data_IF_844321455579
#
_entry.id   IF_844321455579
#
_cell.length_a   1.000
_cell.length_b   1.000
_cell.length_c   1.000
_cell.angle_alpha   90.00
_cell.angle_beta   90.00
_cell.angle_gamma   90.00
#
_symmetry.space_group_name_H-M   'P 1'
#
loop_
_entity.id
_entity.type
_entity.pdbx_description
1 polymer ?
#
# COMPACT_ATOMS: atom_id res chain seq x y z
N UNK A 1 -8.77 0.02 8.51
CA UNK A 1 -8.84 -1.64 8.93
C UNK A 1 -9.33 -2.15 7.54
N UNK A 2 -10.70 -2.40 7.92
CA UNK A 2 -11.38 -2.73 6.96
C UNK A 2 -11.64 -3.00 5.38
N UNK A 3 -11.08 -2.06 4.75
CA UNK A 3 -10.57 -1.61 3.56
C UNK A 3 -9.64 -2.82 2.95
N UNK A 4 -8.31 -2.57 3.68
CA UNK A 4 -7.05 -3.52 3.25
C UNK A 4 -7.18 -4.61 3.73
N UNK A 5 -8.10 -5.20 5.09
CA UNK A 5 -8.76 -6.80 5.11
C UNK A 5 -9.59 -7.13 4.59
N UNK A 6 -10.83 -6.36 3.77
CA UNK A 6 -11.38 -6.57 2.49
C UNK A 6 -10.63 -7.40 0.88
N UNK A 7 -9.49 -6.26 0.68
CA UNK A 7 -8.19 -6.10 -0.51
C UNK A 7 -7.71 -7.63 -0.12
N UNK A 8 -7.38 -8.38 0.86
CA UNK A 8 -6.69 -9.59 1.08
C UNK A 8 -7.79 -10.51 1.78
N UNK A 9 -9.08 -10.08 1.27
CA UNK A 9 -10.03 -11.33 1.55
C UNK A 9 -9.92 -12.56 0.83
N UNK A 10 -10.35 -13.49 1.19
CA UNK A 10 -10.64 -14.78 0.14
C UNK A 10 -11.55 -14.45 -0.94
N UNK A 11 -11.74 -14.60 -2.11
CA UNK A 11 -12.36 -14.62 -3.00
C UNK A 11 -12.46 -16.17 -3.59
N UNK A 12 -14.21 -16.19 -4.24
CA UNK A 12 -14.62 -17.28 -4.55
C UNK A 12 -14.45 -17.12 -6.21
N UNK A 13 -14.58 -17.79 -6.90
CA UNK A 13 -13.86 -18.33 -8.27
C UNK A 13 -14.15 -19.49 -9.11
N UNK A 14 -15.00 -19.02 -9.88
CA UNK A 14 -15.74 -19.90 -11.25
C UNK A 14 -14.43 -19.98 -12.03
N UNK A 15 -13.58 -21.01 -12.13
CA UNK A 15 -12.19 -21.16 -12.72
C UNK A 15 -12.38 -23.31 -13.44
N UNK A 16 -11.50 -23.14 -14.08
CA UNK A 16 -11.37 -24.78 -14.37
C UNK A 16 -9.96 -25.03 -14.06
N UNK A 17 -9.56 -26.06 -13.41
CA UNK A 17 -8.25 -26.82 -12.78
C UNK A 17 -7.66 -27.49 -13.99
N UNK A 18 -6.73 -26.81 -14.54
CA UNK A 18 -6.09 -27.32 -15.89
C UNK A 18 -5.26 -29.05 -15.74
N UNK A 19 -5.31 -29.49 -14.60
CA UNK A 19 -4.92 -30.79 -13.70
C UNK A 19 -6.20 -31.45 -13.96
N UNK A 20 -7.36 -31.10 -13.44
CA UNK A 20 -8.43 -31.71 -13.56
C UNK A 20 -9.43 -31.71 -13.80
N UNK A 21 -9.13 -30.71 -15.24
CA UNK A 21 -10.05 -30.56 -16.26
C UNK A 21 -11.79 -30.10 -16.53
N UNK A 22 -12.12 -30.46 -14.98
CA UNK A 22 -13.47 -30.11 -14.21
C UNK A 22 -13.74 -29.06 -13.28
N UNK A 23 -14.84 -28.13 -13.95
CA UNK A 23 -15.31 -26.69 -12.85
C UNK A 23 -15.69 -27.18 -11.74
N UNK A 24 -14.49 -26.81 -10.71
CA UNK A 24 -14.02 -26.81 -9.37
C UNK A 24 -14.22 -25.41 -9.08
N UNK A 25 -14.45 -25.20 -7.42
CA UNK A 25 -14.79 -23.95 -6.95
C UNK A 25 -13.46 -23.72 -6.55
N UNK A 26 -12.84 -22.83 -6.90
CA UNK A 26 -11.69 -22.08 -6.96
C UNK A 26 -11.38 -20.94 -5.79
N UNK A 27 -10.56 -20.75 -5.11
CA UNK A 27 -10.15 -19.71 -4.28
C UNK A 27 -9.19 -18.73 -4.76
N UNK A 28 -9.30 -17.60 -4.56
CA UNK A 28 -8.09 -16.49 -4.95
C UNK A 28 -8.03 -15.54 -3.79
N UNK A 29 -6.86 -15.46 -3.22
CA UNK A 29 -6.19 -14.33 -2.06
C UNK A 29 -5.06 -13.74 -2.18
N UNK A 30 -5.07 -12.14 -1.43
CA UNK A 30 -3.92 -11.50 -2.13
C UNK A 30 -3.18 -11.56 -0.86
N UNK A 31 -2.11 -11.46 -0.72
CA UNK A 31 -1.66 -10.95 0.43
C UNK A 31 -0.12 -10.54 -0.02
N UNK A 32 0.64 -9.55 1.13
CA UNK A 32 1.83 -8.99 0.92
C UNK A 32 2.88 -9.83 1.01
N UNK A 33 4.01 -9.99 -0.03
CA UNK A 33 5.02 -10.49 0.29
C UNK A 33 5.99 -9.76 1.40
N UNK A 34 6.80 -8.60 0.75
CA UNK A 34 6.97 -7.63 1.75
C UNK A 34 6.82 -6.72 1.64
N UNK A 35 7.19 -5.39 2.67
CA UNK A 35 6.74 -4.42 2.48
C UNK A 35 7.53 -3.01 2.23
N UNK A 36 7.29 -2.41 1.52
CA UNK A 36 8.19 -1.25 0.46
C UNK A 36 8.59 -0.28 1.47
N UNK A 37 9.51 -0.05 1.22
CA UNK A 37 10.07 1.63 1.83
C UNK A 37 9.14 2.54 2.06
N UNK A 38 8.49 2.91 0.89
CA UNK A 38 7.97 3.87 0.80
C UNK A 38 6.23 3.07 0.66
N UNK A 39 5.24 3.48 0.73
CA UNK A 39 4.15 3.38 0.52
C UNK A 39 2.91 3.96 0.15
N UNK A 40 2.44 3.37 -1.60
CA UNK A 40 1.41 4.79 -1.59
C UNK A 40 0.09 3.83 -1.73
N UNK A 41 -0.74 4.43 -1.14
CA UNK A 41 -2.53 3.61 -1.11
C UNK A 41 -3.43 4.73 -1.74
N UNK A 42 -3.74 4.13 -3.25
CA UNK A 42 -4.59 5.00 -3.63
C UNK A 42 -6.27 4.59 -3.60
N UNK A 43 -6.84 5.50 -3.05
CA UNK A 43 -8.47 5.49 -2.96
C UNK A 43 -9.08 5.66 -4.08
N UNK A 44 -10.22 4.70 -4.41
CA UNK A 44 -10.27 3.84 -5.44
C UNK A 44 -12.02 5.06 -5.52
N UNK A 45 -12.18 6.09 -5.72
CA UNK A 45 -12.75 6.87 -5.27
C UNK A 45 -13.82 7.11 -6.81
N UNK A 46 -13.95 6.69 -7.69
CA UNK A 46 -14.74 6.66 -8.60
C UNK A 46 -15.12 5.57 -9.49
N UNK A 47 -16.08 5.59 -9.78
CA UNK A 47 -17.27 4.41 -10.38
C UNK A 47 -17.91 4.64 -11.08
N UNK A 48 -17.93 3.84 -12.07
CA UNK A 48 -19.04 3.75 -13.26
C UNK A 48 -20.03 2.94 -12.93
N UNK A 49 -21.24 4.25 -12.72
CA UNK A 49 -22.64 3.95 -12.69
C UNK A 49 -23.38 3.84 -14.10
N UNK A 50 -24.43 2.90 -14.01
CA UNK A 50 -25.22 2.82 -15.07
C UNK A 50 -26.73 3.27 -14.86
N UNK A 51 -26.88 4.75 -15.19
CA UNK A 51 -28.26 4.82 -15.03
C UNK A 51 -29.42 5.52 -16.65
N UNK A 52 -30.49 4.70 -16.35
CA UNK A 52 -31.42 4.96 -17.66
C UNK A 52 -30.58 4.57 -18.66
N UNK A 53 -29.40 3.58 -18.95
CA UNK A 53 -28.99 2.93 -20.50
C UNK A 53 -27.59 4.01 -20.53
N UNK A 54 -27.39 5.20 -19.33
CA UNK A 54 -26.15 6.11 -19.52
C UNK A 54 -24.82 6.04 -18.43
N UNK A 55 -23.88 5.51 -19.40
CA UNK A 55 -22.51 5.66 -18.07
C UNK A 55 -22.46 7.09 -17.50
N UNK A 56 -22.38 7.14 -16.35
CA UNK A 56 -21.85 8.07 -15.56
C UNK A 56 -21.13 7.79 -14.48
N UNK A 57 -19.58 8.78 -15.09
CA UNK A 57 -18.98 8.73 -13.62
C UNK A 57 -19.08 9.10 -12.07
N UNK A 58 -19.48 8.44 -11.11
CA UNK A 58 -19.88 8.95 -9.96
C UNK A 58 -17.92 9.09 -8.85
N UNK A 59 -18.70 9.78 -8.49
CA UNK A 59 -17.20 10.18 -7.31
C UNK A 59 -17.77 9.99 -5.98
N UNK A 60 -17.18 9.05 -5.26
CA UNK A 60 -17.04 8.33 -3.88
C UNK A 60 -16.35 9.75 -2.50
N UNK A 61 -17.47 10.49 -2.43
CA UNK A 61 -17.23 11.31 -0.89
C UNK A 61 -17.74 10.98 0.24
N UNK A 62 -17.41 9.29 0.56
CA UNK A 62 -17.77 9.07 1.46
C UNK A 62 -16.36 9.12 2.69
N UNK A 63 -16.51 9.91 3.88
CA UNK A 63 -15.38 9.63 4.76
C UNK A 63 -14.79 8.13 5.23
N UNK A 64 -13.47 8.63 4.94
CA UNK A 64 -12.45 7.51 5.30
C UNK A 64 -11.79 7.84 6.61
N UNK A 65 -11.05 6.97 7.65
CA UNK A 65 -10.45 7.23 8.16
C UNK A 65 -9.05 6.27 8.40
N UNK A 66 -8.06 6.93 8.17
CA UNK A 66 -6.71 6.07 8.09
C UNK A 66 -6.06 6.93 9.16
N UNK A 67 -4.53 6.00 9.86
CA UNK A 67 -4.01 6.67 11.05
C UNK A 67 -3.03 7.27 10.19
N UNK A 68 -2.86 7.68 10.97
CA UNK A 68 -1.75 9.39 10.67
C UNK A 68 0.38 8.52 11.25
N UNK A 69 -0.22 7.65 12.16
CA UNK A 69 1.10 6.85 12.64
C UNK A 69 0.19 5.16 12.91
N UNK A 70 1.62 4.93 12.84
CA UNK A 70 1.85 3.44 13.07
C UNK A 70 0.87 2.25 12.42
N UNK A 71 0.44 2.36 10.68
CA UNK A 71 -0.15 1.81 10.21
C UNK A 71 0.79 0.56 10.09
N UNK A 72 -0.18 -0.59 10.54
CA UNK A 72 0.54 -1.75 10.43
C UNK A 72 -0.18 -3.04 9.89
N UNK A 73 0.74 -3.19 8.58
CA UNK A 73 0.05 -4.18 7.43
C UNK A 73 0.45 -5.46 8.25
N UNK A 74 1.16 -6.16 9.31
CA UNK A 74 1.56 -6.95 9.82
C UNK A 74 0.97 -8.44 9.11
N UNK A 75 -0.28 -7.89 9.76
CA UNK A 75 -1.67 -8.87 9.36
C UNK A 75 -2.36 -9.71 8.03
N UNK A 76 -1.56 -8.69 6.81
CA UNK A 76 -1.21 -8.68 5.53
C UNK A 76 -0.55 -9.22 5.01
N UNK A 77 0.44 -9.56 5.65
CA UNK A 77 1.72 -10.65 5.42
C UNK A 77 1.25 -12.16 4.73
N UNK A 78 1.68 -12.30 3.58
CA UNK A 78 1.69 -13.83 3.58
C UNK A 78 2.80 -14.78 4.01
N UNK A 79 2.12 -15.95 4.93
CA UNK A 79 2.78 -17.00 5.72
C UNK A 79 4.11 -17.17 5.24
N UNK A 80 5.03 -17.79 5.80
CA UNK A 80 6.29 -18.65 4.94
C UNK A 80 5.88 -20.07 5.22
N UNK A 81 5.63 -20.43 3.80
CA UNK A 81 5.47 -22.21 4.54
C UNK A 81 6.68 -22.52 4.44
N UNK A 82 6.37 -23.55 5.93
CA UNK A 82 8.43 -24.17 6.92
C UNK A 82 7.80 -23.19 7.92
N UNK A 83 6.78 -23.97 9.08
CA UNK A 83 6.70 -23.67 10.44
C UNK A 83 8.70 -23.57 11.24
N UNK A 84 8.89 -22.68 11.16
CA UNK A 84 9.61 -22.62 12.41
C UNK A 84 9.15 -21.60 13.81
N UNK A 85 9.33 -22.19 14.85
CA UNK A 85 9.18 -22.11 16.18
C UNK A 85 9.23 -20.32 16.24
N UNK A 86 8.53 -19.55 16.86
CA UNK A 86 8.78 -17.92 16.48
C UNK A 86 9.50 -17.46 17.46
N UNK A 87 11.20 -17.97 17.70
CA UNK A 87 11.99 -17.78 19.02
C UNK A 87 13.24 -17.23 18.42
N UNK A 88 13.43 -17.29 17.12
CA UNK A 88 14.79 -17.06 16.23
C UNK A 88 14.46 -15.69 15.32
N UNK A 89 15.19 -14.85 15.34
CA UNK A 89 15.34 -13.41 14.94
C UNK A 89 15.71 -13.82 13.14
N UNK A 90 14.80 -14.52 12.29
CA UNK A 90 14.83 -14.05 10.68
C UNK A 90 16.19 -13.51 9.94
N UNK A 91 17.49 -14.19 10.06
CA UNK A 91 18.61 -13.09 8.98
C UNK A 91 18.11 -13.28 7.80
N UNK A 92 18.87 -12.62 6.91
CA UNK A 92 17.90 -12.61 5.31
C UNK A 92 18.58 -13.03 4.52
N UNK A 93 19.56 -14.32 4.52
CA UNK A 93 20.44 -15.34 4.12
C UNK A 93 19.34 -16.79 4.34
N UNK A 94 18.87 -16.98 5.51
CA UNK A 94 17.63 -18.10 5.36
C UNK A 94 16.99 -18.12 4.55
N UNK A 95 16.22 -16.99 4.47
CA UNK A 95 15.61 -16.58 4.03
C UNK A 95 14.77 -16.93 2.65
N UNK A 96 16.01 -16.44 1.47
CA UNK A 96 15.84 -16.45 0.15
C UNK A 96 15.73 -18.72 -0.06
N UNK A 97 16.14 -19.31 0.78
CA UNK A 97 16.52 -20.38 0.42
C UNK A 97 15.04 -21.72 0.80
N UNK A 98 14.40 -20.71 1.57
CA UNK A 98 13.31 -21.74 2.34
C UNK A 98 12.23 -21.45 1.47
N UNK A 99 11.72 -20.33 0.58
CA UNK A 99 10.92 -20.09 0.15
C UNK A 99 10.11 -20.73 -0.86
N UNK A 100 8.73 -21.08 -1.14
CA UNK A 100 7.98 -21.95 -1.79
C UNK A 100 9.09 -21.42 -3.56
N UNK A 101 9.09 -22.67 -4.10
CA UNK A 101 9.81 -22.00 -5.62
C UNK A 101 9.33 -20.84 -6.74
N UNK A 102 7.78 -21.10 -6.19
CA UNK A 102 6.95 -20.04 -6.77
C UNK A 102 7.65 -18.51 -6.60
N UNK A 103 7.55 -18.51 -5.42
CA UNK A 103 7.78 -17.21 -4.86
C UNK A 103 9.00 -16.89 -5.16
N UNK A 104 10.18 -17.87 -5.20
CA UNK A 104 11.64 -17.60 -5.44
C UNK A 104 11.93 -16.98 -7.06
N UNK A 105 11.13 -17.92 -7.64
CA UNK A 105 10.84 -17.49 -9.20
C UNK A 105 10.45 -16.08 -9.87
N UNK A 106 9.70 -15.34 -8.67
CA UNK A 106 8.44 -13.58 -8.41
C UNK A 106 9.78 -12.96 -7.96
N UNK A 107 10.31 -13.65 -7.23
CA UNK A 107 11.36 -12.73 -6.44
C UNK A 107 12.46 -12.47 -7.63
N UNK A 108 13.16 -13.27 -8.44
CA UNK A 108 13.90 -13.38 -9.93
C UNK A 108 13.58 -13.09 -10.69
N UNK A 109 12.53 -12.87 -11.11
CA UNK A 109 11.74 -11.82 -12.21
C UNK A 109 11.89 -9.98 -11.64
N UNK A 110 11.59 -10.30 -10.30
CA UNK A 110 11.67 -8.75 -9.65
C UNK A 110 12.68 -7.65 -9.74
N UNK A 111 13.56 -8.96 -9.44
CA UNK A 111 15.19 -8.23 -9.56
C UNK A 111 15.77 -8.57 -10.70
N UNK A 112 15.79 -9.06 -11.54
CA UNK A 112 16.76 -9.48 -12.94
C UNK A 112 16.06 -8.98 -14.21
N UNK A 113 14.67 -9.10 -14.19
CA UNK A 113 14.31 -8.73 -15.51
C UNK A 113 13.14 -7.13 -14.89
N UNK A 114 13.37 -6.63 -14.01
CA UNK A 114 12.56 -5.54 -13.42
C UNK A 114 13.42 -4.31 -13.05
N UNK A 115 14.77 -5.19 -12.34
CA UNK A 115 15.59 -4.18 -11.36
C UNK A 115 14.88 -3.52 -10.20
N UNK A 116 14.24 -3.73 -9.72
CA UNK A 116 13.22 -3.86 -8.96
C UNK A 116 14.08 -3.95 -7.37
N UNK A 117 14.64 -3.06 -6.59
CA UNK A 117 15.76 -3.14 -5.57
C UNK A 117 15.05 -3.64 -4.46
N UNK A 118 14.25 -5.47 -4.45
CA UNK A 118 13.80 -5.84 -3.52
C UNK A 118 14.30 -5.88 -2.04
N UNK A 119 15.60 -5.66 -2.16
CA UNK A 119 16.65 -5.45 -0.82
C UNK A 119 15.81 -4.25 0.10
N UNK A 120 15.73 -3.70 -0.57
CA UNK A 120 14.88 -2.53 0.06
C UNK A 120 13.55 -3.08 1.07
N UNK A 121 13.17 -4.23 0.99
CA UNK A 121 11.83 -4.31 1.12
C UNK A 121 11.64 -5.51 2.66
N UNK A 122 10.86 -4.79 4.10
CA UNK A 122 11.00 -5.38 4.79
C UNK A 122 9.80 -6.45 5.18
N UNK A 123 10.08 -7.70 6.05
CA UNK A 123 9.11 -8.33 6.60
C UNK A 123 9.14 -8.11 8.24
N UNK A 124 10.30 -7.48 8.36
CA UNK A 124 10.70 -7.29 10.15
C UNK A 124 9.90 -6.03 10.15
N UNK A 125 9.91 -5.14 9.67
CA UNK A 125 9.36 -4.05 9.84
C UNK A 125 7.81 -3.65 9.03
N UNK A 126 6.88 -3.57 9.93
CA UNK A 126 5.56 -3.67 8.96
C UNK A 126 4.74 -2.29 9.50
N UNK A 127 5.36 -1.40 10.63
CA UNK A 127 5.00 -0.05 10.40
C UNK A 127 5.22 0.92 10.12
N UNK A 128 4.42 1.80 9.29
CA UNK A 128 4.27 3.31 8.29
C UNK A 128 3.75 4.01 9.67
N UNK A 129 4.39 5.40 8.90
CA UNK A 129 4.21 6.69 9.38
C UNK A 129 3.41 7.57 8.51
N UNK A 130 2.32 8.35 8.73
CA UNK A 130 1.76 8.81 7.07
C UNK A 130 2.81 10.19 7.11
N UNK A 131 3.47 10.79 5.70
CA UNK A 131 4.17 12.32 5.30
C UNK A 131 3.43 12.63 4.50
N UNK A 132 2.55 12.18 3.49
CA UNK A 132 1.72 13.67 2.61
C UNK A 132 -0.01 12.38 2.17
N UNK A 133 -0.65 13.47 1.86
CA UNK A 133 -1.96 13.14 1.32
C UNK A 133 -2.47 13.90 0.43
N UNK A 134 -2.69 13.25 -1.07
CA UNK A 134 -2.90 14.17 -1.63
C UNK A 134 -4.40 14.35 -1.93
N UNK A 135 -5.29 15.17 -1.70
CA UNK A 135 -6.50 15.15 -1.77
C UNK A 135 -6.83 16.04 -3.39
N UNK A 136 -8.25 15.16 -3.54
CA UNK A 136 -8.89 15.70 -4.46
C UNK A 136 -10.29 16.34 -4.02
N UNK A 137 -10.84 17.66 -4.43
CA UNK A 137 -11.51 18.71 -3.99
C UNK A 137 -12.72 18.54 -5.64
N UNK A 138 -13.86 18.27 -5.74
CA UNK A 138 -14.71 18.59 -7.03
C UNK A 138 -15.80 16.78 -6.91
N UNK A 139 -16.35 17.28 -7.75
CA UNK A 139 -17.57 15.87 -7.55
C UNK A 139 -17.25 15.16 -9.45
N UNK A 140 -16.49 15.45 -10.23
CA UNK A 140 -16.17 14.38 -11.69
C UNK A 140 -14.96 14.20 -11.15
N UNK A 141 -14.83 13.11 -12.67
CA UNK A 141 -13.27 12.34 -12.70
C UNK A 141 -12.97 13.64 -13.87
N UNK A 142 -13.45 14.38 -14.62
CA UNK A 142 -13.09 14.91 -15.54
C UNK A 142 -12.59 16.72 -14.85
N UNK A 143 -12.81 16.65 -13.98
CA UNK A 143 -12.90 18.55 -13.43
C UNK A 143 -12.64 18.33 -11.62
N UNK A 144 -11.63 19.38 -10.99
CA UNK A 144 -12.08 19.13 -9.37
C UNK A 144 -10.53 20.05 -9.42
N UNK A 145 -10.30 20.23 -8.39
CA UNK A 145 -8.59 20.60 -7.66
C UNK A 145 -8.31 19.54 -6.53
N UNK A 146 -6.74 19.61 -6.86
CA UNK A 146 -5.71 19.08 -6.22
C UNK A 146 -5.02 19.30 -5.32
N UNK A 147 -5.37 19.60 -3.86
CA UNK A 147 -3.91 19.76 -2.76
C UNK A 147 -3.53 18.73 -2.22
N UNK A 148 -2.24 19.24 -1.38
CA UNK A 148 -1.07 18.39 -0.69
C UNK A 148 -1.19 18.37 0.94
N UNK A 149 -1.53 17.51 1.71
CA UNK A 149 -0.62 18.20 2.94
C UNK A 149 0.53 17.06 3.17
N UNK A 150 0.98 17.60 3.87
CA UNK A 150 2.51 17.02 3.21
C UNK A 150 2.77 17.38 5.21
N UNK A 151 4.25 16.96 5.27
CA UNK A 151 5.34 16.83 6.96
C UNK A 151 6.42 16.75 6.38
N UNK A 152 7.38 17.69 6.88
CA UNK A 152 8.86 17.31 6.73
C UNK A 152 9.11 16.25 7.65
N UNK A 153 10.27 15.25 7.22
CA UNK A 153 10.64 14.24 8.53
C UNK A 153 11.25 14.88 9.50
N UNK A 154 11.91 16.21 9.85
CA UNK A 154 12.28 17.03 10.75
C UNK A 154 11.23 17.75 11.18
N UNK A 155 9.70 17.68 10.51
CA UNK A 155 8.88 18.47 11.45
C UNK A 155 7.64 17.90 12.12
N UNK A 156 7.43 18.48 12.98
CA UNK A 156 5.99 17.94 14.10
C UNK A 156 4.86 18.35 13.15
N UNK A 157 4.95 19.44 12.29
CA UNK A 157 3.94 20.52 11.98
C UNK A 157 3.99 19.98 10.81
N UNK A 158 2.29 20.08 10.22
CA UNK A 158 1.82 19.80 8.84
C UNK A 158 1.29 20.99 8.53
N UNK A 159 1.39 20.73 7.16
CA UNK A 159 1.32 21.71 6.03
C UNK A 159 0.45 21.65 4.70
N UNK A 160 -0.72 22.49 4.95
CA UNK A 160 -1.78 22.59 3.83
C UNK A 160 -0.67 23.15 2.02
N UNK A 161 -0.70 22.62 1.24
CA UNK A 161 -0.39 23.02 -0.04
C UNK A 161 -1.30 22.90 -1.04
N UNK A 162 -1.63 24.16 -1.29
CA UNK A 162 -2.48 25.35 -2.50
C UNK A 162 -2.33 25.57 -3.43
N UNK A 163 -1.84 25.42 -4.20
CA UNK A 163 -0.84 26.18 -5.96
C UNK A 163 -0.18 26.82 -4.76
N UNK A 164 -0.30 27.92 -5.28
CA UNK A 164 1.08 29.03 -4.68
C UNK A 164 0.48 29.41 -3.15
N UNK A 165 -0.44 28.62 -2.34
CA UNK A 165 -0.34 29.15 -1.33
C UNK A 165 -0.24 27.64 0.38
N UNK A 166 0.86 28.09 0.75
CA UNK A 166 1.22 26.79 1.91
C UNK A 166 0.68 27.78 3.18
N UNK A 167 -0.05 26.67 3.98
CA UNK A 167 -0.82 27.54 5.20
C UNK A 167 -0.40 25.99 6.45
N UNK A 168 0.44 26.42 7.65
CA UNK A 168 0.13 25.35 8.88
C UNK A 168 -1.62 24.60 9.14
N UNK A 169 -1.22 23.38 9.16
CA UNK A 169 -2.62 22.57 9.43
C UNK A 169 -2.59 21.53 10.58
N UNK A 170 -3.38 21.43 11.13
CA UNK A 170 -3.49 20.40 12.45
C UNK A 170 -3.30 19.07 11.80
N UNK A 171 -2.92 18.17 12.72
CA UNK A 171 -2.94 16.78 12.19
C UNK A 171 -3.92 16.44 12.93
N UNK A 172 -5.24 16.81 13.29
CA UNK A 172 -7.00 16.36 13.48
C UNK A 172 -7.71 16.66 12.16
N UNK A 173 -7.45 17.67 11.14
CA UNK A 173 -7.86 18.01 10.61
C UNK A 173 -7.04 17.00 8.83
N UNK A 174 -6.17 15.81 9.20
CA UNK A 174 -6.25 14.84 8.16
C UNK A 174 -7.28 13.87 7.83
N UNK A 175 -7.70 13.41 8.95
CA UNK A 175 -8.36 11.71 9.14
C UNK A 175 -9.56 11.38 9.97
N UNK A 176 -10.68 11.57 9.92
CA UNK A 176 -11.35 11.22 8.63
C UNK A 176 -11.47 12.31 7.43
N UNK A 177 -11.15 11.61 6.33
CA UNK A 177 -11.25 12.54 5.44
C UNK A 177 -12.42 11.95 4.00
N UNK A 178 -12.83 13.57 3.74
CA UNK A 178 -13.93 13.36 2.19
C UNK A 178 -13.23 13.10 1.09
N UNK A 179 -11.74 13.61 0.82
CA UNK A 179 -11.34 14.57 -0.18
C UNK A 179 -9.82 13.57 -0.53
N UNK A 180 -9.47 12.74 0.60
CA UNK A 180 -8.00 12.20 0.84
C UNK A 180 -8.10 11.38 -0.76
N UNK A 181 -7.31 11.40 -1.40
CA UNK A 181 -7.16 10.43 -2.94
C UNK A 181 -6.14 9.50 -2.85
N UNK A 182 -4.75 9.86 -2.45
CA UNK A 182 -3.49 9.47 -2.56
C UNK A 182 -2.89 9.62 -0.76
N UNK A 183 -2.54 8.48 -0.26
CA UNK A 183 -2.07 8.42 1.10
C UNK A 183 -0.28 7.75 0.79
N UNK A 184 0.56 8.84 1.30
CA UNK A 184 1.77 8.27 1.42
C UNK A 184 2.06 7.82 2.52
N UNK A 185 3.10 6.82 2.86
CA UNK A 185 3.35 5.92 3.97
C UNK A 185 4.95 6.14 3.72
N UNK A 186 5.61 6.01 4.80
CA UNK A 186 6.84 5.77 4.85
C UNK A 186 7.06 4.68 6.15
N UNK A 187 8.27 3.62 6.42
CA UNK A 187 8.36 3.08 7.25
C UNK A 187 9.42 2.96 7.98
N UNK A 188 8.39 2.60 9.29
CA UNK A 188 8.99 3.46 10.27
C UNK A 188 10.62 2.91 10.53
N UNK A 189 11.08 2.05 10.00
CA UNK A 189 13.10 1.92 10.15
C UNK A 189 14.00 3.11 9.13
N UNK A 190 12.93 3.07 7.75
CA UNK A 190 13.53 4.26 6.90
C UNK A 190 13.20 5.72 7.65
N UNK A 191 12.29 6.12 7.83
CA UNK A 191 11.98 7.31 8.17
C UNK A 191 13.09 7.57 9.74
N UNK A 192 13.58 6.76 10.89
CA UNK A 192 14.32 6.78 11.50
C UNK A 192 15.55 7.06 11.04
N UNK A 193 16.05 6.67 10.04
CA UNK A 193 17.32 6.63 9.60
C UNK A 193 17.66 5.10 9.56
N UNK A 194 17.57 4.12 10.36
CA UNK A 194 17.51 3.27 10.50
C UNK A 194 17.94 2.34 8.78
N UNK A 195 17.66 2.46 8.02
CA UNK A 195 17.49 2.47 6.55
C UNK A 195 17.51 3.81 5.64
N UNK A 196 18.60 4.03 5.10
CA UNK A 196 18.81 5.42 4.24
C UNK A 196 18.34 5.14 3.12
N UNK A 197 17.15 6.10 2.54
CA UNK A 197 16.58 6.58 1.18
C UNK A 197 17.28 6.65 0.18
N UNK A 198 19.18 6.98 0.08
CA UNK A 198 19.73 7.01 -0.75
C UNK A 198 20.19 5.62 -1.03
N UNK A 199 20.24 4.76 -0.59
CA UNK A 199 20.11 2.84 -0.56
C UNK A 199 18.96 2.65 -1.39
N UNK A 200 18.01 2.84 -1.27
CA UNK A 200 16.68 2.72 -1.97
C UNK A 200 16.68 2.93 -3.72
N UNK A 201 17.46 3.83 -3.73
CA UNK A 201 17.07 4.47 -5.21
C UNK A 201 18.32 4.27 -5.89
N UNK A 202 18.49 3.70 -6.81
CA UNK A 202 19.96 3.49 -7.97
C UNK A 202 20.92 4.68 -8.20
N UNK A 203 21.73 4.92 -7.36
CA UNK A 203 22.58 6.08 -7.84
C UNK A 203 23.05 5.88 -9.36
N UNK A 204 23.00 7.18 -10.19
CA UNK A 204 23.10 7.05 -11.79
C UNK A 204 24.61 6.75 -12.00
#
# INVERSE_FOLDING_TARGET
MGSLQSLCSTEHLDASCSQCQYSTPHTKQLSLWSLPPLLVLQLKRFELSTSHGTYQWKKLSNSIDFPVHGLDLRGLLSPIDGGHDDSEPCTDRCFIDALDPRVRRGIEYLQNELNIPLSSASRSCTKYDLYAVVNHCGRGISSGHYTAHIRRPDETCWWLADDTVVTPLSEDELSPSTTAYLLFYVRQDVASGATELSDLFPTN
#
